data_IF_350332523320
#
_entry.id   IF_350332523320
#
_cell.length_a   1.000
_cell.length_b   1.000
_cell.length_c   1.000
_cell.angle_alpha   90.00
_cell.angle_beta   90.00
_cell.angle_gamma   90.00
#
_symmetry.space_group_name_H-M   'P 1'
#
loop_
_entity.id
_entity.type
_entity.pdbx_description
1 polymer ?
#
# COMPACT_ATOMS: atom_id res chain seq x y z
N UNK A 1 -13.09 1.19 21.19
CA UNK A 1 -11.66 2.42 21.03
C UNK A 1 -12.80 3.66 20.44
N UNK A 2 -12.98 4.55 21.38
CA UNK A 2 -13.58 5.83 20.74
C UNK A 2 -13.58 6.56 19.16
N UNK A 3 -12.29 5.87 19.23
CA UNK A 3 -12.16 6.82 17.16
C UNK A 3 -12.61 5.74 16.25
N UNK A 4 -12.77 4.39 16.69
CA UNK A 4 -13.45 3.41 15.64
C UNK A 4 -14.57 3.54 15.90
N UNK A 5 -15.33 3.83 16.89
CA UNK A 5 -16.63 4.00 17.34
C UNK A 5 -17.35 5.07 16.30
N UNK A 6 -16.36 5.96 16.88
CA UNK A 6 -17.04 7.46 15.63
C UNK A 6 -16.65 7.82 14.43
N UNK A 7 -15.68 6.87 14.06
CA UNK A 7 -15.49 6.59 12.27
C UNK A 7 -16.55 5.21 12.11
N UNK A 8 -17.00 4.62 12.80
CA UNK A 8 -18.38 3.63 12.11
C UNK A 8 -19.73 4.39 12.18
N UNK A 9 -19.96 5.22 13.14
CA UNK A 9 -21.22 6.35 13.22
C UNK A 9 -21.02 7.07 11.87
N UNK A 10 -20.08 7.87 11.68
CA UNK A 10 -19.67 8.52 10.23
C UNK A 10 -20.35 7.70 8.95
N UNK A 11 -19.89 6.33 9.07
CA UNK A 11 -20.33 5.45 7.72
C UNK A 11 -21.90 5.48 8.40
N UNK A 12 -22.59 5.08 9.33
CA UNK A 12 -23.95 4.99 9.69
C UNK A 12 -24.90 6.22 9.18
N UNK A 13 -24.15 7.19 9.40
CA UNK A 13 -24.71 8.59 8.88
C UNK A 13 -25.05 8.73 7.64
N UNK A 14 -23.77 8.53 7.05
CA UNK A 14 -23.41 8.47 5.60
C UNK A 14 -24.65 7.46 4.97
N UNK A 15 -24.84 6.47 5.36
CA UNK A 15 -25.53 5.66 4.52
C UNK A 15 -26.96 6.10 4.91
N UNK A 16 -27.37 6.44 5.74
CA UNK A 16 -28.77 7.26 6.15
C UNK A 16 -29.04 8.29 5.54
N UNK A 17 -27.89 9.33 4.71
CA UNK A 17 -28.24 10.64 3.68
C UNK A 17 -28.32 10.15 2.36
N UNK A 18 -27.53 9.08 2.39
CA UNK A 18 -27.53 8.64 0.93
C UNK A 18 -27.85 7.48 0.65
N UNK A 19 -29.20 6.73 0.60
CA UNK A 19 -29.66 5.34 0.46
C UNK A 19 -28.86 4.82 -0.69
N UNK A 20 -28.66 3.63 -0.06
CA UNK A 20 -27.87 2.44 -1.48
C UNK A 20 -26.32 2.81 -1.69
N UNK A 21 -25.59 3.92 -0.49
CA UNK A 21 -24.30 3.78 -0.66
C UNK A 21 -23.75 2.76 0.28
N UNK A 22 -22.62 1.99 -0.41
CA UNK A 22 -21.49 1.06 0.21
C UNK A 22 -20.60 1.78 0.81
N UNK A 23 -20.36 1.98 1.75
CA UNK A 23 -19.35 2.45 2.66
C UNK A 23 -18.53 1.30 2.89
N UNK A 24 -17.31 0.83 2.46
CA UNK A 24 -16.53 -0.14 2.66
C UNK A 24 -15.05 0.53 3.54
N UNK A 25 -14.48 -0.05 4.14
CA UNK A 25 -13.58 0.63 5.60
C UNK A 25 -12.56 -0.64 5.56
N UNK A 26 -11.56 -0.19 4.96
CA UNK A 26 -10.53 -0.77 5.16
C UNK A 26 -9.11 -0.22 6.00
N UNK A 27 -8.58 -1.12 6.63
CA UNK A 27 -7.44 -0.82 7.34
C UNK A 27 -6.02 -1.53 7.48
N UNK A 28 -5.25 -1.36 7.28
CA UNK A 28 -3.93 -2.19 7.85
C UNK A 28 -4.01 -2.82 8.49
N UNK A 29 -3.16 -3.81 8.81
CA UNK A 29 -3.08 -4.91 9.05
C UNK A 29 -2.32 -5.11 10.24
N UNK A 30 -1.39 -4.20 10.51
CA UNK A 30 0.19 -3.63 11.31
C UNK A 30 0.38 -5.26 12.09
N UNK A 31 0.33 -4.89 13.33
CA UNK A 31 0.47 -6.48 14.23
C UNK A 31 -0.72 -7.12 15.05
N UNK A 32 -1.83 -6.96 14.08
CA UNK A 32 -3.48 -7.42 14.59
C UNK A 32 -3.31 -8.83 14.67
N UNK A 33 -3.65 -9.60 15.93
CA UNK A 33 -4.21 -11.17 15.87
C UNK A 33 -4.48 -11.70 14.77
N UNK A 34 -5.33 -13.03 14.98
CA UNK A 34 -5.69 -13.28 13.54
C UNK A 34 -8.02 -12.93 14.36
N UNK A 35 -7.52 -12.83 15.51
CA UNK A 35 -8.75 -12.88 16.57
C UNK A 35 -9.22 -11.65 16.09
N UNK A 36 -8.59 -10.40 16.53
CA UNK A 36 -8.48 -9.39 16.19
C UNK A 36 -9.10 -8.65 14.32
N UNK A 37 -8.74 -9.44 13.82
CA UNK A 37 -9.03 -9.58 12.50
C UNK A 37 -10.30 -9.94 12.03
N UNK A 38 -10.42 -10.89 12.56
CA UNK A 38 -12.31 -11.77 12.90
C UNK A 38 -13.04 -10.53 13.62
N UNK A 39 -12.53 -10.36 14.59
CA UNK A 39 -13.44 -9.44 15.36
C UNK A 39 -14.11 -8.03 14.41
N UNK A 40 -13.34 -7.74 13.79
CA UNK A 40 -13.10 -6.82 13.00
C UNK A 40 -13.76 -6.96 11.68
N UNK A 41 -13.96 -7.86 11.16
CA UNK A 41 -14.66 -8.11 9.73
C UNK A 41 -16.13 -8.65 10.13
N UNK A 42 -16.31 -9.20 11.55
CA UNK A 42 -17.62 -9.40 11.84
C UNK A 42 -18.24 -7.97 12.17
N UNK A 43 -17.41 -6.84 12.29
CA UNK A 43 -18.02 -5.12 12.70
C UNK A 43 -17.99 -4.65 11.03
N UNK A 44 -17.84 -5.55 9.51
CA UNK A 44 -18.11 -5.08 8.63
C UNK A 44 -16.77 -4.28 8.02
N UNK A 45 -15.48 -4.25 8.89
CA UNK A 45 -14.48 -4.01 8.43
C UNK A 45 -13.23 -4.94 7.62
N UNK A 46 -12.94 -4.17 6.38
CA UNK A 46 -11.40 -5.15 5.81
C UNK A 46 -10.05 -5.09 6.30
N UNK A 47 -9.67 -6.08 6.89
CA UNK A 47 -8.04 -6.04 7.80
C UNK A 47 -7.65 -6.29 5.96
N UNK A 48 -6.32 -5.44 5.81
CA UNK A 48 -5.49 -5.83 4.82
C UNK A 48 -4.98 -7.56 5.25
N UNK A 49 -4.68 -8.23 4.19
CA UNK A 49 -3.68 -8.82 4.62
C UNK A 49 -2.10 -9.24 5.00
N UNK A 50 -1.77 -8.02 4.09
CA UNK A 50 -0.03 -7.56 4.52
C UNK A 50 -0.08 -6.02 5.59
N UNK A 51 0.65 -6.04 6.04
CA UNK A 51 1.25 -5.32 7.27
C UNK A 51 0.33 -4.28 6.74
N UNK A 52 0.93 -3.19 5.97
CA UNK A 52 0.53 -1.82 5.12
C UNK A 52 0.04 -1.56 4.09
N UNK A 53 -0.75 -0.32 3.39
CA UNK A 53 -1.40 -0.57 1.81
C UNK A 53 0.54 -0.50 1.17
N UNK A 54 1.37 0.13 1.76
CA UNK A 54 2.45 0.29 1.24
C UNK A 54 3.22 -0.80 0.70
N UNK A 55 2.83 -2.11 1.22
CA UNK A 55 3.02 -3.61 0.84
C UNK A 55 3.20 -3.70 -0.02
N UNK A 56 1.78 -3.65 -0.52
CA UNK A 56 0.99 -3.96 -2.18
C UNK A 56 1.68 -2.74 -3.21
N UNK A 57 1.61 -1.58 -2.94
CA UNK A 57 2.24 -0.57 -4.02
C UNK A 57 3.54 -0.61 -4.13
N UNK A 58 4.02 -0.92 -3.31
CA UNK A 58 6.06 -1.33 -3.89
C UNK A 58 6.09 -2.84 -3.86
N UNK A 59 5.00 -3.37 -4.01
CA UNK A 59 5.23 -4.97 -4.42
C UNK A 59 6.69 -4.90 -5.31
N UNK A 60 6.94 -6.13 -5.74
CA UNK A 60 8.08 -6.27 -6.60
C UNK A 60 7.47 -6.55 -8.02
N UNK A 61 6.85 -6.72 -8.47
CA UNK A 61 5.52 -6.66 -9.39
C UNK A 61 5.86 -5.17 -10.15
N UNK A 62 5.26 -4.25 -9.30
CA UNK A 62 4.79 -3.26 -9.12
C UNK A 62 6.02 -2.09 -9.55
N UNK A 63 7.56 -2.18 -8.77
CA UNK A 63 8.54 -1.55 -8.86
C UNK A 63 8.82 -2.03 -10.35
N UNK A 64 9.09 -3.83 -11.20
CA UNK A 64 9.27 -4.17 -12.19
C UNK A 64 8.73 -3.51 -13.25
N UNK A 65 7.10 -2.90 -13.05
CA UNK A 65 6.25 -2.72 -14.09
C UNK A 65 6.53 -0.99 -14.04
N UNK A 66 7.14 -0.50 -12.65
CA UNK A 66 7.94 1.07 -12.99
C UNK A 66 8.81 1.62 -13.91
N UNK A 67 9.47 0.17 -13.80
CA UNK A 67 10.97 0.51 -14.59
C UNK A 67 10.82 0.12 -16.38
N UNK A 68 9.87 -0.61 -16.11
CA UNK A 68 9.09 -1.31 -17.73
C UNK A 68 8.74 -0.32 -18.47
N UNK A 69 7.78 1.07 -17.58
CA UNK A 69 6.52 1.61 -17.96
C UNK A 69 7.81 2.94 -18.38
N UNK A 70 8.46 3.39 -18.00
CA UNK A 70 9.55 4.31 -17.90
C UNK A 70 10.93 3.84 -19.16
N UNK A 71 10.53 2.59 -19.69
CA UNK A 71 11.49 2.24 -20.59
C UNK A 71 12.58 1.48 -20.11
N UNK A 72 12.77 1.37 -19.38
CA UNK A 72 13.65 0.89 -17.87
C UNK A 72 13.75 -0.21 -17.62
N UNK A 73 13.41 -1.17 -18.23
CA UNK A 73 12.99 -2.88 -17.44
C UNK A 73 14.56 -3.40 -17.27
N UNK A 74 15.60 -3.16 -17.89
CA UNK A 74 16.95 -3.74 -18.01
C UNK A 74 17.20 -3.57 -16.28
N UNK A 75 16.82 -2.33 -15.75
CA UNK A 75 17.05 -1.72 -13.91
C UNK A 75 16.43 -2.29 -13.39
N UNK A 76 15.66 -3.09 -13.62
CA UNK A 76 14.21 -3.87 -12.42
C UNK A 76 15.19 -4.65 -11.10
N UNK A 77 16.55 -5.42 -11.30
CA UNK A 77 17.33 -5.89 -10.68
C UNK A 77 17.31 -4.88 -9.65
N UNK A 78 18.27 -3.80 -10.52
CA UNK A 78 19.19 -2.91 -9.28
C UNK A 78 17.86 -2.08 -8.48
N UNK A 79 17.03 -1.83 -8.83
CA UNK A 79 15.77 -1.14 -8.45
C UNK A 79 15.14 -2.35 -7.03
N UNK A 80 14.73 -3.52 -7.57
CA UNK A 80 14.43 -4.43 -6.42
C UNK A 80 15.70 -3.78 -5.35
N UNK A 81 17.04 -4.34 -5.77
CA UNK A 81 18.41 -3.75 -4.38
C UNK A 81 17.88 -2.99 -4.03
N UNK A 82 17.63 -1.92 -4.17
CA UNK A 82 17.21 -0.44 -3.62
C UNK A 82 16.11 -0.73 -2.95
N UNK A 83 15.53 -1.61 -3.28
CA UNK A 83 14.01 -1.52 -1.94
C UNK A 83 14.48 -2.96 -1.05
N UNK A 84 15.47 -3.70 -0.75
CA UNK A 84 16.29 -4.52 -0.24
C UNK A 84 17.11 -3.99 0.77
N UNK A 85 17.97 -2.67 0.25
CA UNK A 85 18.43 -1.94 1.28
C UNK A 85 17.57 -0.55 1.62
N UNK A 86 16.49 -0.11 1.64
CA UNK A 86 16.14 0.42 2.28
C UNK A 86 14.93 -0.46 3.15
N UNK A 87 14.35 -1.35 3.34
CA UNK A 87 14.23 -2.73 4.26
C UNK A 87 15.71 -2.67 5.40
N UNK A 88 16.18 -3.13 4.86
CA UNK A 88 17.72 -3.47 5.88
C UNK A 88 18.02 -2.41 6.38
N UNK A 89 17.66 -1.06 6.07
CA UNK A 89 18.26 0.23 6.66
C UNK A 89 17.17 0.11 7.70
N UNK A 90 15.93 0.04 7.47
CA UNK A 90 14.61 0.42 8.51
C UNK A 90 14.42 -0.92 9.53
N UNK A 91 14.79 -1.65 9.07
CA UNK A 91 15.13 -3.19 10.03
C UNK A 91 16.28 -2.79 11.11
N UNK A 92 17.31 -2.05 10.57
CA UNK A 92 18.52 -1.53 11.54
C UNK A 92 17.87 -0.56 12.35
N UNK A 93 17.03 0.12 12.16
CA UNK A 93 16.35 1.46 12.70
C UNK A 93 15.09 0.60 14.24
N UNK A 94 15.09 -0.92 13.92
CA UNK A 94 14.08 -1.50 15.01
C UNK A 94 12.60 -1.62 14.32
N UNK A 95 12.23 -1.31 13.17
CA UNK A 95 11.12 -1.52 12.79
C UNK A 95 10.91 -3.18 12.42
N UNK A 96 9.59 -3.14 11.77
CA UNK A 96 9.53 -5.27 11.54
C UNK A 96 10.01 -5.42 10.19
N UNK A 97 10.42 -6.74 9.96
CA UNK A 97 11.07 -6.91 8.76
C UNK A 97 10.04 -6.98 7.14
N UNK A 98 9.05 -6.60 7.28
CA UNK A 98 7.63 -6.38 6.89
C UNK A 98 6.90 -5.24 6.80
N UNK A 99 7.24 -3.98 7.78
CA UNK A 99 6.97 -2.76 7.95
C UNK A 99 7.80 -2.04 6.32
N UNK A 100 6.96 -1.99 5.16
CA UNK A 100 7.29 -1.59 4.40
C UNK A 100 7.31 0.00 4.09
N UNK A 101 6.04 0.63 5.03
CA UNK A 101 5.63 2.16 5.18
C UNK A 101 6.88 2.43 5.70
N UNK A 102 7.81 1.77 6.45
CA UNK A 102 8.70 2.76 7.30
C UNK A 102 10.03 3.16 6.19
N UNK A 103 10.08 2.23 5.38
CA UNK A 103 11.26 2.50 4.05
C UNK A 103 10.97 3.24 3.05
N UNK A 104 9.13 3.48 2.74
CA UNK A 104 8.89 3.67 1.53
C UNK A 104 9.39 4.39 0.69
N UNK A 105 10.11 5.99 1.94
CA UNK A 105 10.45 6.90 1.03
C UNK A 105 11.62 6.73 0.34
N UNK A 106 12.50 6.08 1.05
CA UNK A 106 13.85 5.62 0.77
C UNK A 106 13.99 4.59 -0.75
N UNK A 107 13.01 4.01 -0.96
CA UNK A 107 12.81 2.93 -1.79
C UNK A 107 12.39 4.04 -2.92
N UNK A 108 11.09 4.62 -3.05
CA UNK A 108 11.07 5.11 -4.49
C UNK A 108 11.99 6.54 -4.68
N UNK A 109 12.48 7.29 -3.77
CA UNK A 109 13.15 8.33 -3.81
C UNK A 109 15.16 7.95 -5.05
N UNK A 110 14.90 7.10 -4.46
CA UNK A 110 16.50 5.50 -4.88
C UNK A 110 15.82 5.24 -5.79
N UNK A 111 14.82 4.60 -6.20
CA UNK A 111 14.44 3.87 -7.16
C UNK A 111 14.06 5.88 -8.27
N UNK A 112 13.55 6.32 -7.80
CA UNK A 112 13.32 7.58 -9.13
C UNK A 112 14.82 7.93 -9.37
N UNK A 113 15.85 8.41 -8.50
CA UNK A 113 17.04 8.59 -8.92
C UNK A 113 17.97 7.68 -10.36
N UNK A 114 18.19 6.47 -9.50
CA UNK A 114 18.11 5.49 -10.45
C UNK A 114 16.98 5.14 -11.97
N UNK A 115 15.96 5.87 -12.41
CA UNK A 115 15.46 5.99 -13.01
C UNK A 115 15.93 7.00 -14.18
N UNK A 116 16.44 7.91 -13.31
CA UNK A 116 16.86 9.23 -13.98
C UNK A 116 15.53 10.42 -14.19
N UNK A 117 14.61 10.33 -12.86
CA UNK A 117 13.21 10.81 -13.45
C UNK A 117 13.23 12.30 -12.63
N UNK A 118 12.20 12.97 -13.15
CA UNK A 118 12.39 14.37 -12.75
C UNK A 118 11.43 15.17 -12.53
N UNK A 119 10.51 14.49 -13.26
CA UNK A 119 8.49 15.03 -13.03
C UNK A 119 7.81 14.14 -12.81
N UNK A 120 8.32 12.90 -11.19
CA UNK A 120 7.37 11.93 -10.84
C UNK A 120 7.38 12.53 -9.10
N UNK A 121 7.00 13.83 -8.65
CA UNK A 121 6.97 14.03 -7.71
C UNK A 121 8.59 14.48 -6.96
N UNK A 122 8.09 15.10 -6.04
CA UNK A 122 9.54 15.56 -5.24
C UNK A 122 9.85 14.70 -3.79
N UNK A 123 8.73 14.21 -3.01
CA UNK A 123 8.60 13.17 -2.23
C UNK A 123 7.86 11.87 -1.97
N UNK A 124 9.06 11.25 -1.37
CA UNK A 124 8.12 9.67 -1.64
C UNK A 124 6.34 9.71 -1.27
N UNK A 125 5.33 10.22 -0.93
CA UNK A 125 4.20 10.26 -1.04
C UNK A 125 3.64 10.76 -2.23
N UNK A 126 4.13 11.52 -2.72
CA UNK A 126 4.37 12.23 -3.93
C UNK A 126 3.91 11.51 -5.36
N UNK A 127 5.29 10.83 -5.03
CA UNK A 127 5.55 9.52 -5.76
C UNK A 127 4.68 8.43 -5.98
N UNK A 128 4.32 7.96 -4.84
CA UNK A 128 3.65 7.00 -4.26
C UNK A 128 2.40 7.20 -5.02
N UNK A 129 1.39 8.19 -4.73
CA UNK A 129 0.12 8.88 -5.32
C UNK A 129 -0.04 8.84 -5.93
N UNK A 130 0.95 9.70 -6.83
CA UNK A 130 0.90 10.00 -8.77
C UNK A 130 1.74 9.26 -9.90
N UNK A 131 2.27 8.65 -9.27
CA UNK A 131 3.08 7.99 -10.08
C UNK A 131 3.22 6.26 -9.75
N UNK A 132 3.16 5.83 -8.32
CA UNK A 132 2.84 4.49 -8.35
C UNK A 132 1.90 3.94 -8.59
N UNK A 133 0.69 4.08 -7.51
CA UNK A 133 -0.35 4.05 -7.66
C UNK A 133 -1.26 3.71 -9.06
N UNK A 134 -1.44 4.48 -9.78
CA UNK A 134 -1.07 4.33 -11.24
C UNK A 134 -1.29 3.43 -11.93
N UNK A 135 -0.20 2.31 -11.45
CA UNK A 135 0.61 0.84 -12.14
C UNK A 135 -0.23 -0.32 -11.77
N UNK A 136 -0.80 0.05 -10.44
CA UNK A 136 -1.89 -0.78 -10.31
C UNK A 136 -2.79 -0.99 -10.87
N UNK A 137 -3.31 -2.13 -12.34
CA UNK A 137 -3.79 -1.71 -12.96
C UNK A 137 -4.74 -2.97 -12.89
N UNK A 138 -6.29 -3.68 -13.35
CA UNK A 138 -6.26 -5.13 -13.22
C UNK A 138 -5.95 -6.58 -14.15
N UNK A 139 -4.78 -6.44 -14.32
CA UNK A 139 -4.05 -7.04 -15.03
C UNK A 139 -2.91 -7.65 -14.06
N UNK A 140 -2.31 -6.44 -12.66
CA UNK A 140 -1.65 -6.87 -11.80
C UNK A 140 -2.11 -7.72 -11.19
N UNK A 141 -1.71 -8.54 -10.38
CA UNK A 141 -1.90 -9.66 -9.18
C UNK A 141 -1.84 -8.62 -7.88
N UNK A 142 -1.23 -7.60 -7.87
CA UNK A 142 -1.28 -6.88 -6.82
C UNK A 142 -2.89 -6.33 -6.75
N UNK A 143 -3.44 -5.49 -7.79
CA UNK A 143 -4.79 -5.01 -8.09
C UNK A 143 -5.68 -6.25 -7.74
N UNK A 144 -5.67 -8.17 -8.41
CA UNK A 144 -6.37 -8.88 -7.97
C UNK A 144 -6.63 -8.94 -6.39
N UNK A 145 -5.49 -9.26 -5.78
CA UNK A 145 -5.35 -9.84 -4.97
C UNK A 145 -6.38 -8.70 -3.53
N UNK A 146 -6.30 -6.98 -3.87
CA UNK A 146 -6.68 -6.29 -3.07
C UNK A 146 -8.12 -6.51 -3.81
N UNK A 147 -8.86 -6.59 -5.34
CA UNK A 147 -10.44 -6.55 -5.44
C UNK A 147 -10.81 -7.99 -4.65
N UNK A 148 -10.70 -8.79 -4.08
CA UNK A 148 -10.77 -10.07 -3.76
C UNK A 148 -10.99 -10.04 -2.16
N UNK A 149 -10.07 -8.79 -1.45
CA UNK A 149 -10.29 -8.25 0.02
C UNK A 149 -11.42 -7.78 -0.08
N UNK A 150 -11.25 -6.93 -0.91
CA UNK A 150 -12.40 -5.57 -0.97
C UNK A 150 -13.70 -6.35 -1.05
N UNK A 151 -14.07 -6.65 -2.30
CA UNK A 151 -14.93 -7.29 -2.66
C UNK A 151 -15.40 -9.04 -2.78
N UNK A 152 -14.16 -9.65 -2.79
CA UNK A 152 -14.62 -11.08 -2.42
C UNK A 152 -15.04 -11.43 -1.00
#
# INVERSE_FOLDING_TARGET
NDIEEDKLKVIGLTQAIVPNTNVIRIIDRDDRSENEVEELSEKGIKVLDRRHLESYLLDDEIIKKWCATVGKAELENSALTIKQQAINASISRGNATDDIKSASNDIVTNIKKLLGLTACGNNGEAIIRDTITPLITPDTQVYQQLERLIFG
#
